data_IF_097893594038
#
_entry.id   IF_097893594038
#
_cell.length_a   1.000
_cell.length_b   1.000
_cell.length_c   1.000
_cell.angle_alpha   90.00
_cell.angle_beta   90.00
_cell.angle_gamma   90.00
#
_symmetry.space_group_name_H-M   'P 1'
#
loop_
_entity.id
_entity.type
_entity.pdbx_description
1 polymer ?
#
# COMPACT_ATOMS: atom_id res chain seq x y z
N UNK A 1 -2.03 26.69 12.61
CA UNK A 1 -0.94 25.46 12.65
C UNK A 1 0.28 26.46 13.07
N UNK A 2 1.10 26.18 14.08
CA UNK A 2 2.09 27.06 15.20
C UNK A 2 2.84 27.43 14.26
N UNK A 3 3.34 26.67 12.91
CA UNK A 3 4.72 26.27 11.89
C UNK A 3 4.21 27.94 11.32
N UNK A 4 3.42 27.86 10.95
CA UNK A 4 2.99 28.50 9.41
C UNK A 4 1.95 30.21 10.13
N UNK A 5 2.04 30.05 11.54
CA UNK A 5 0.57 30.72 12.10
C UNK A 5 -0.13 31.27 10.93
N UNK A 6 -1.38 29.94 10.54
CA UNK A 6 -2.53 30.41 9.70
C UNK A 6 -3.39 30.25 10.94
N UNK A 7 -4.81 30.75 10.65
CA UNK A 7 -5.28 30.57 11.15
C UNK A 7 -6.45 29.29 10.64
N UNK A 8 -6.42 28.49 11.94
CA UNK A 8 -7.13 27.12 11.31
C UNK A 8 -8.13 26.85 10.79
N UNK A 9 -9.16 28.58 10.81
CA UNK A 9 -10.62 28.47 10.59
C UNK A 9 -10.23 28.01 8.54
N UNK A 10 -9.29 28.99 8.84
CA UNK A 10 -8.84 29.19 6.91
C UNK A 10 -8.36 28.01 6.40
N UNK A 11 -8.14 26.89 7.09
CA UNK A 11 -7.57 25.51 6.33
C UNK A 11 -8.93 24.50 5.99
N UNK A 12 -8.89 24.16 5.17
CA UNK A 12 -9.73 23.00 4.09
C UNK A 12 -9.10 21.59 3.92
N UNK A 13 -9.16 20.83 4.41
CA UNK A 13 -8.37 19.47 4.29
C UNK A 13 -9.13 18.81 2.97
N UNK A 14 -8.62 18.31 1.90
CA UNK A 14 -9.14 17.83 1.15
C UNK A 14 -8.33 16.38 0.89
N UNK A 15 -8.84 15.17 0.39
CA UNK A 15 -8.31 13.79 0.12
C UNK A 15 -8.41 13.75 -0.86
N UNK A 16 -7.81 13.14 -2.01
CA UNK A 16 -7.69 12.84 -3.25
C UNK A 16 -8.49 11.92 -3.21
N UNK A 17 -8.60 11.79 -5.05
CA UNK A 17 -9.55 10.36 -5.30
C UNK A 17 -8.24 9.64 -6.02
N UNK A 18 -8.98 8.37 -5.91
CA UNK A 18 -8.54 7.30 -6.87
C UNK A 18 -9.16 7.34 -8.05
N UNK A 19 -9.35 6.56 -8.98
CA UNK A 19 -10.22 6.59 -10.44
C UNK A 19 -10.93 5.14 -10.20
N UNK A 20 -11.73 5.11 -9.97
CA UNK A 20 -12.30 4.03 -9.69
C UNK A 20 -13.04 3.18 -10.83
N UNK A 21 -13.68 3.75 -12.02
CA UNK A 21 -13.02 3.04 -13.56
C UNK A 21 -12.04 2.22 -13.90
N UNK A 22 -11.14 2.83 -13.41
CA UNK A 22 -9.83 2.60 -13.97
C UNK A 22 -9.13 1.28 -12.69
N UNK A 23 -9.72 1.47 -11.64
CA UNK A 23 -9.29 0.68 -10.56
C UNK A 23 -10.83 0.15 -9.92
N UNK A 24 -10.77 -0.90 -10.79
CA UNK A 24 -12.04 -1.79 -10.76
C UNK A 24 -11.55 -3.11 -10.72
N UNK A 25 -11.63 -3.74 -9.40
CA UNK A 25 -11.43 -5.59 -9.60
C UNK A 25 -12.17 -6.14 -10.01
N UNK A 26 -11.20 -7.04 -10.95
CA UNK A 26 -11.81 -8.43 -11.57
C UNK A 26 -12.07 -9.48 -10.67
N UNK A 27 -13.32 -9.67 -10.30
CA UNK A 27 -13.78 -11.04 -9.53
C UNK A 27 -13.59 -12.11 -9.83
N UNK A 28 -13.50 -12.55 -11.10
CA UNK A 28 -13.32 -13.80 -12.17
C UNK A 28 -11.56 -13.99 -11.55
N UNK A 29 -10.46 -12.99 -11.83
CA UNK A 29 -9.05 -13.48 -11.28
C UNK A 29 -8.86 -14.09 -10.19
N UNK A 30 -8.58 -15.38 -10.11
CA UNK A 30 -8.46 -16.11 -8.57
C UNK A 30 -6.86 -15.02 -7.96
N UNK A 31 -7.19 -15.08 -6.62
CA UNK A 31 -5.94 -14.48 -5.74
C UNK A 31 -4.97 -15.51 -5.72
N UNK A 32 -3.71 -15.05 -5.92
CA UNK A 32 -2.65 -15.46 -6.00
C UNK A 32 -1.54 -14.84 -4.35
N UNK A 33 -0.41 -16.34 -3.95
CA UNK A 33 0.40 -15.68 -2.73
C UNK A 33 0.81 -14.67 -3.01
N UNK A 34 0.61 -13.74 -3.95
CA UNK A 34 1.51 -12.62 -4.24
C UNK A 34 1.14 -11.06 -3.32
N UNK A 35 2.75 -11.07 -3.03
CA UNK A 35 2.83 -9.59 -2.21
C UNK A 35 3.32 -8.42 -2.91
N UNK A 36 2.56 -7.29 -3.34
CA UNK A 36 3.25 -5.98 -3.96
C UNK A 36 3.57 -5.44 -2.77
N UNK A 37 4.96 -4.87 -3.42
CA UNK A 37 5.54 -3.34 -3.22
C UNK A 37 5.71 -2.67 -3.83
N UNK A 38 5.03 -1.31 -4.01
CA UNK A 38 4.76 -0.48 -5.09
C UNK A 38 5.32 0.78 -4.24
N UNK A 39 6.47 1.68 -5.54
CA UNK A 39 6.58 2.75 -5.24
C UNK A 39 8.45 3.01 -5.91
N UNK A 40 8.71 4.11 -5.94
CA UNK A 40 10.19 4.34 -6.46
C UNK A 40 11.21 3.81 -5.14
N UNK A 41 11.85 3.16 -5.60
CA UNK A 41 13.50 2.83 -4.92
C UNK A 41 14.24 3.23 -4.19
N UNK A 42 13.80 3.85 -3.38
CA UNK A 42 14.51 4.95 -2.19
C UNK A 42 14.27 4.34 -1.02
N UNK A 43 15.72 4.92 0.08
CA UNK A 43 15.50 4.67 1.37
C UNK A 43 14.16 5.02 2.23
N UNK A 44 13.69 6.73 1.71
CA UNK A 44 12.45 6.66 1.98
C UNK A 44 11.41 6.24 2.26
N UNK A 45 11.29 4.76 1.12
CA UNK A 45 10.17 4.32 0.82
C UNK A 45 10.07 2.59 1.46
N UNK A 46 11.45 2.77 2.30
CA UNK A 46 11.25 1.64 3.26
C UNK A 46 11.27 -0.21 2.58
N UNK A 47 11.87 0.12 1.35
CA UNK A 47 11.67 -1.50 0.96
C UNK A 47 12.31 -2.30 1.53
N UNK A 48 13.74 -1.66 2.55
CA UNK A 48 14.04 -2.70 3.39
C UNK A 48 13.71 -3.30 4.71
N UNK A 49 12.65 -2.50 5.33
CA UNK A 49 11.95 -2.69 6.35
C UNK A 49 11.05 -4.24 5.63
N UNK A 50 10.74 -4.14 4.64
CA UNK A 50 9.70 -5.23 3.59
C UNK A 50 10.35 -6.33 3.56
N UNK A 51 11.73 -6.07 2.82
CA UNK A 51 12.74 -7.40 3.08
C UNK A 51 13.09 -8.07 4.36
N UNK A 52 13.19 -7.34 6.02
CA UNK A 52 13.16 -7.82 6.76
C UNK A 52 12.24 -8.48 7.45
N UNK A 53 10.77 -8.12 6.74
CA UNK A 53 9.05 -8.26 7.25
C UNK A 53 9.42 -9.81 6.63
N UNK A 54 9.69 -9.92 5.42
CA UNK A 54 9.95 -11.40 4.08
C UNK A 54 10.76 -12.63 4.75
N UNK A 55 12.28 -11.78 5.42
CA UNK A 55 12.84 -12.79 6.14
C UNK A 55 12.34 -13.68 7.37
N UNK A 56 11.45 -13.02 8.12
CA UNK A 56 10.78 -13.29 9.17
C UNK A 56 9.35 -14.39 8.64
N UNK A 57 9.02 -13.76 8.13
CA UNK A 57 7.78 -14.24 7.69
C UNK A 57 8.11 -15.66 6.95
N UNK A 58 8.75 -16.21 6.20
CA UNK A 58 9.27 -16.87 5.59
C UNK A 58 9.48 -17.99 6.41
N UNK A 59 10.09 -17.92 7.65
CA UNK A 59 10.18 -18.84 8.49
C UNK A 59 8.58 -19.36 9.13
N UNK A 60 7.58 -19.11 9.10
CA UNK A 60 6.37 -19.01 9.36
C UNK A 60 5.06 -19.75 7.89
N UNK A 61 5.32 -19.04 7.17
CA UNK A 61 4.86 -19.49 5.72
C UNK A 61 5.67 -19.12 4.36
N UNK A 62 6.26 -20.39 3.82
CA UNK A 62 6.90 -20.32 2.60
C UNK A 62 6.36 -20.49 1.17
N UNK A 63 5.17 -20.55 1.42
CA UNK A 63 4.26 -20.34 -0.35
C UNK A 63 3.62 -19.07 -0.59
N UNK A 64 4.64 -17.77 -0.81
CA UNK A 64 4.42 -17.01 -1.24
C UNK A 64 5.53 -16.06 -2.20
N UNK A 65 5.10 -14.93 -2.96
CA UNK A 65 5.93 -14.32 -3.71
C UNK A 65 5.58 -12.88 -3.40
N UNK A 66 7.15 -11.82 -3.42
CA UNK A 66 6.65 -10.14 -3.05
C UNK A 66 7.48 -9.96 -4.45
N UNK A 67 6.36 -8.82 -5.36
CA UNK A 67 7.10 -7.94 -6.77
C UNK A 67 7.07 -6.59 -5.95
N UNK A 68 8.32 -6.07 -5.94
CA UNK A 68 8.88 -4.59 -5.80
C UNK A 68 8.84 -3.91 -7.17
N UNK A 69 8.20 -2.67 -7.19
CA UNK A 69 7.70 -1.96 -8.57
C UNK A 69 7.62 -0.90 -8.62
N UNK A 70 9.15 -0.97 -9.35
CA UNK A 70 9.07 0.87 -9.33
C UNK A 70 11.00 0.97 -9.60
N UNK A 71 11.32 2.33 -10.16
CA UNK A 71 12.56 2.46 -11.12
C UNK A 71 13.33 3.25 -9.59
N UNK A 72 14.70 2.89 -9.62
CA UNK A 72 15.56 3.54 -9.22
C UNK A 72 15.36 5.39 -9.09
N UNK A 73 15.35 5.80 -7.74
CA UNK A 73 14.90 7.38 -8.14
C UNK A 73 15.97 7.92 -6.98
N UNK A 74 16.25 9.53 -7.06
CA UNK A 74 17.30 10.04 -6.23
C UNK A 74 18.90 9.86 -7.00
N UNK A 75 19.28 10.40 -5.80
CA UNK A 75 20.99 10.15 -6.23
C UNK A 75 21.70 9.05 -5.76
N UNK A 76 21.14 8.65 -4.99
CA UNK A 76 21.57 7.33 -4.34
C UNK A 76 20.97 6.08 -4.60
N UNK A 77 19.51 6.13 -5.58
CA UNK A 77 18.57 4.77 -5.78
C UNK A 77 19.03 3.49 -6.21
N UNK A 78 20.22 3.77 -7.58
CA UNK A 78 20.51 2.33 -8.05
C UNK A 78 21.90 1.76 -6.98
N UNK A 79 22.63 2.96 -6.22
CA UNK A 79 23.16 2.22 -4.86
C UNK A 79 22.05 1.33 -3.79
N UNK A 80 21.34 2.06 -4.20
CA UNK A 80 20.02 1.64 -2.67
C UNK A 80 19.23 0.01 -2.97
N UNK A 81 19.37 0.43 -4.18
CA UNK A 81 19.02 -0.86 -5.02
C UNK A 81 19.64 -2.24 -5.29
N UNK A 82 20.76 -2.10 -5.55
CA UNK A 82 21.95 -2.95 -5.51
C UNK A 82 22.20 -3.66 -3.91
N UNK A 83 21.86 -2.65 -2.78
CA UNK A 83 22.30 -3.13 -1.48
C UNK A 83 20.66 -3.93 -1.11
N UNK A 84 19.40 -3.74 -1.59
CA UNK A 84 18.13 -4.26 -1.64
C UNK A 84 18.45 -5.71 -2.24
N UNK A 85 18.72 -6.00 -3.58
CA UNK A 85 19.50 -6.63 -4.30
C UNK A 85 20.52 -7.85 -3.18
N UNK A 86 21.50 -7.18 -2.93
CA UNK A 86 22.30 -8.06 -1.75
C UNK A 86 21.58 -8.68 -0.34
N UNK A 87 20.78 -7.80 0.15
CA UNK A 87 19.97 -7.82 0.95
C UNK A 87 19.10 -9.83 0.66
N UNK A 88 18.49 -9.59 -0.31
CA UNK A 88 17.62 -10.81 -0.72
C UNK A 88 19.01 -11.70 -0.83
N UNK A 89 20.05 -11.45 -1.06
CA UNK A 89 21.01 -13.05 -1.01
C UNK A 89 21.07 -13.53 0.03
N UNK A 90 21.52 -12.27 1.20
CA UNK A 90 22.20 -12.49 2.00
C UNK A 90 20.62 -13.45 3.13
N UNK A 91 20.07 -12.58 2.88
CA UNK A 91 18.16 -13.18 3.52
C UNK A 91 17.95 -15.00 2.94
N UNK A 92 18.73 -15.14 1.96
CA UNK A 92 18.37 -16.29 0.89
C UNK A 92 16.35 -16.10 0.34
N UNK A 93 15.93 -14.67 -0.01
CA UNK A 93 14.81 -14.35 -0.68
C UNK A 93 14.75 -14.82 -1.88
N UNK A 94 15.85 -15.10 -2.74
CA UNK A 94 16.02 -15.27 -4.64
C UNK A 94 14.35 -16.01 -4.95
N UNK A 95 14.30 -16.95 -4.51
CA UNK A 95 12.79 -17.74 -5.01
C UNK A 95 11.67 -16.95 -4.50
N UNK A 96 11.43 -15.68 -3.75
CA UNK A 96 10.38 -15.12 -3.44
C UNK A 96 10.05 -13.95 -3.51
N UNK A 97 11.56 -13.05 -3.75
CA UNK A 97 11.58 -11.66 -4.14
C UNK A 97 12.04 -11.77 -6.21
N UNK A 98 11.15 -10.67 -6.04
CA UNK A 98 11.44 -10.44 -7.87
C UNK A 98 10.93 -8.43 -7.92
N UNK A 99 12.47 -7.83 -8.48
CA UNK A 99 12.06 -6.36 -8.97
C UNK A 99 11.81 -6.49 -10.27
N UNK A 100 11.17 -5.39 -10.39
CA UNK A 100 10.39 -4.94 -11.81
C UNK A 100 10.88 -3.63 -11.55
N UNK A 101 10.96 -2.69 -12.78
CA UNK A 101 11.09 -1.27 -13.30
C UNK A 101 9.48 -0.95 -13.22
N UNK A 102 9.76 0.52 -13.55
CA UNK A 102 8.19 1.34 -13.37
C UNK A 102 7.61 0.80 -14.32
N UNK A 103 6.20 0.10 -13.98
CA UNK A 103 5.29 -0.27 -15.03
C UNK A 103 4.00 0.69 -15.48
N UNK A 104 3.20 0.27 -16.64
CA UNK A 104 2.46 1.32 -16.45
C UNK A 104 1.24 0.14 -16.11
N UNK A 105 0.36 1.53 -15.46
CA UNK A 105 -1.16 1.44 -15.14
C UNK A 105 -1.54 0.13 -14.88
N UNK A 106 -2.34 -0.07 -16.47
CA UNK A 106 -2.70 -1.60 -16.52
C UNK A 106 -1.80 -2.70 -16.07
N UNK A 107 -0.90 -2.59 -16.07
CA UNK A 107 0.03 -3.91 -15.27
C UNK A 107 0.04 -3.81 -13.96
N UNK A 108 0.11 -2.84 -13.32
CA UNK A 108 -0.23 -2.54 -12.13
C UNK A 108 -1.60 -3.13 -11.42
N UNK A 109 -2.49 -2.54 -11.97
CA UNK A 109 -4.23 -3.59 -11.78
C UNK A 109 -4.02 -4.90 -11.54
N UNK A 110 -3.39 -5.72 -13.05
CA UNK A 110 -2.97 -7.03 -13.69
C UNK A 110 -2.58 -7.16 -12.50
N UNK A 111 -1.51 -6.74 -11.84
CA UNK A 111 -0.77 -7.53 -10.46
C UNK A 111 -1.82 -7.45 -9.29
N UNK A 112 -2.20 -6.18 -9.37
CA UNK A 112 -3.12 -6.27 -7.94
C UNK A 112 -4.26 -6.82 -7.66
N UNK A 113 -5.09 -7.05 -9.21
CA UNK A 113 -5.83 -8.23 -9.10
C UNK A 113 -5.21 -9.90 -9.00
N UNK A 114 -3.98 -9.84 -8.89
CA UNK A 114 -3.93 -11.22 -8.59
C UNK A 114 -3.20 -11.22 -7.03
N UNK A 115 -2.65 -9.99 -6.33
CA UNK A 115 -2.09 -10.38 -5.15
C UNK A 115 -3.35 -10.09 -4.53
N UNK A 116 -2.51 -10.67 -3.08
CA UNK A 116 -3.35 -10.49 -1.40
C UNK A 116 -3.30 -9.37 -0.74
N UNK A 117 -1.62 -8.78 -0.48
CA UNK A 117 -1.23 -7.54 0.13
C UNK A 117 -0.53 -6.82 -0.70
N UNK A 118 -0.61 -5.62 -0.54
CA UNK A 118 0.28 -4.62 -0.88
C UNK A 118 0.91 -4.51 0.93
N UNK A 119 2.60 -4.11 0.57
CA UNK A 119 3.04 -4.10 1.34
C UNK A 119 3.63 -2.62 1.08
N UNK A 120 3.55 -1.60 2.29
CA UNK A 120 3.70 -0.09 1.74
C UNK A 120 4.22 0.51 3.44
N UNK A 121 5.66 0.49 3.46
CA UNK A 121 6.61 0.91 4.41
C UNK A 121 7.46 2.08 4.39
N UNK A 122 6.56 2.96 3.76
CA UNK A 122 7.02 4.39 3.16
C UNK A 122 7.26 5.33 4.88
N UNK A 123 8.26 5.73 5.02
CA UNK A 123 8.63 6.60 6.13
C UNK A 123 7.93 8.04 6.16
N UNK A 124 7.31 8.15 5.50
CA UNK A 124 6.92 9.82 4.95
C UNK A 124 5.37 9.45 4.05
N UNK A 125 4.45 9.49 4.44
CA UNK A 125 3.24 9.19 3.54
C UNK A 125 2.48 10.45 3.26
N UNK A 126 2.21 11.23 2.32
CA UNK A 126 1.26 12.73 2.77
C UNK A 126 -0.44 11.95 1.71
N UNK A 127 -0.23 11.27 1.65
CA UNK A 127 -1.82 10.58 1.34
C UNK A 127 -2.24 9.43 1.14
N UNK A 128 -1.05 8.39 1.39
CA UNK A 128 -1.13 7.07 0.95
C UNK A 128 -2.06 6.76 -0.60
N UNK A 129 -2.17 7.28 -1.59
CA UNK A 129 -2.55 6.74 -3.00
C UNK A 129 -2.50 5.26 -3.23
N UNK A 130 -1.23 5.14 -3.50
CA UNK A 130 -1.39 3.13 -3.70
C UNK A 130 -1.58 2.60 -2.43
N UNK A 131 -1.95 2.46 -1.45
CA UNK A 131 -3.21 2.20 -0.37
C UNK A 131 -4.19 2.44 -0.66
N UNK A 132 -4.74 3.20 -1.25
CA UNK A 132 -6.12 3.82 -1.63
C UNK A 132 -6.24 2.42 -2.54
N UNK A 133 -5.50 2.73 -3.45
CA UNK A 133 -5.61 1.97 -5.18
C UNK A 133 -6.08 0.51 -4.81
N UNK A 134 -4.85 0.29 -4.12
CA UNK A 134 -5.01 -1.15 -3.28
C UNK A 134 -5.86 -1.72 -2.92
N UNK A 135 -6.61 -0.80 -1.95
CA UNK A 135 -7.82 -1.08 -1.14
C UNK A 135 -8.63 -1.33 -2.18
N UNK A 136 -9.00 -0.30 -3.45
CA UNK A 136 -9.80 0.01 -4.10
C UNK A 136 -10.01 -1.31 -5.13
N UNK A 137 -8.93 -2.22 -5.56
CA UNK A 137 -9.10 -3.25 -6.28
C UNK A 137 -9.44 -4.62 -5.26
N UNK A 138 -9.61 -4.00 -3.78
CA UNK A 138 -10.05 -5.16 -2.53
C UNK A 138 -8.48 -5.68 -1.89
N UNK A 139 -7.27 -5.20 -2.46
CA UNK A 139 -6.03 -5.52 -1.62
C UNK A 139 -5.86 -4.92 -0.51
N UNK A 140 -6.01 -5.66 1.10
CA UNK A 140 -5.38 -5.81 2.17
C UNK A 140 -3.80 -4.53 1.84
N UNK A 141 -3.55 -4.07 3.00
CA UNK A 141 -2.26 -3.23 2.72
C UNK A 141 -1.39 -3.58 4.41
N UNK A 142 -0.27 -3.79 4.41
CA UNK A 142 0.48 -4.06 5.43
C UNK A 142 1.30 -2.50 5.80
N UNK A 143 1.35 -1.94 6.57
CA UNK A 143 1.74 -0.50 6.59
C UNK A 143 2.85 -0.04 8.17
N UNK A 144 3.62 0.56 8.00
CA UNK A 144 4.28 1.09 9.15
C UNK A 144 3.19 2.01 9.66
N UNK A 145 3.27 2.63 10.96
CA UNK A 145 2.49 3.51 11.20
C UNK A 145 2.31 5.30 11.71
N UNK A 146 3.11 5.48 10.25
CA UNK A 146 3.23 6.74 9.23
C UNK A 146 1.93 7.81 8.41
N UNK A 147 2.41 8.89 9.29
CA UNK A 147 1.27 9.96 8.17
C UNK A 147 -0.16 9.63 7.79
N UNK A 148 -0.58 9.87 6.87
CA UNK A 148 -1.92 9.42 6.12
C UNK A 148 -2.39 8.03 6.19
N UNK A 149 -1.63 7.01 6.34
CA UNK A 149 -2.11 5.99 6.37
C UNK A 149 -2.86 5.13 7.77
N UNK A 150 -2.59 6.38 8.82
CA UNK A 150 -3.43 5.60 9.92
C UNK A 150 -4.86 6.80 9.75
N UNK A 151 -5.13 7.12 9.09
CA UNK A 151 -6.35 7.52 8.67
C UNK A 151 -6.73 6.49 7.41
N UNK A 152 -5.98 6.25 6.90
CA UNK A 152 -6.44 5.17 6.13
C UNK A 152 -6.97 3.62 6.56
N UNK A 153 -5.89 3.08 7.15
CA UNK A 153 -6.30 1.63 7.24
C UNK A 153 -6.51 1.45 8.90
N UNK A 154 -7.56 0.82 8.58
CA UNK A 154 -7.74 -0.04 9.72
C UNK A 154 -7.83 -1.62 10.33
N UNK A 155 -6.96 -1.59 11.29
CA UNK A 155 -6.53 -3.45 11.88
C UNK A 155 -7.61 -4.11 11.86
N UNK A 156 -7.01 -5.53 11.17
CA UNK A 156 -7.55 -6.97 10.76
C UNK A 156 -8.86 -6.81 9.37
N UNK A 157 -9.03 -5.24 8.86
CA UNK A 157 -10.21 -4.86 8.34
C UNK A 157 -9.72 -4.65 6.90
N UNK A 158 -9.17 -3.58 6.44
CA UNK A 158 -8.60 -3.28 4.86
C UNK A 158 -6.56 -3.48 5.23
N UNK A 159 -6.51 -3.74 6.26
CA UNK A 159 -4.82 -4.09 6.57
C UNK A 159 -4.67 -3.88 7.92
N UNK A 160 -2.90 -3.83 7.80
CA UNK A 160 -2.56 -3.74 9.45
C UNK A 160 -1.43 -2.86 9.51
N UNK A 161 -1.63 -2.04 10.56
CA UNK A 161 -0.68 -0.78 10.45
C UNK A 161 0.01 -1.42 11.89
N UNK A 162 1.61 -1.33 12.04
CA UNK A 162 2.60 -1.92 13.14
C UNK A 162 3.36 -0.75 13.30
N UNK A 163 4.08 -0.50 14.20
CA UNK A 163 5.28 -0.01 14.53
C UNK A 163 6.45 -0.66 13.76
N UNK A 164 6.87 -1.99 14.05
CA UNK A 164 7.27 -2.76 13.37
C UNK A 164 6.70 -3.97 12.74
N UNK A 165 6.89 -4.31 11.30
CA UNK A 165 6.29 -5.33 10.74
C UNK A 165 7.08 -6.54 11.16
N UNK A 166 7.55 -6.61 12.08
CA UNK A 166 8.19 -8.08 12.48
C UNK A 166 7.72 -8.29 13.73
N UNK A 167 6.18 -8.62 13.75
CA UNK A 167 5.58 -8.83 14.97
C UNK A 167 4.86 -10.13 14.51
N UNK A 168 4.09 -10.57 15.98
CA UNK A 168 3.34 -12.67 16.27
C UNK A 168 2.12 -12.08 15.26
N UNK A 169 1.49 -10.82 15.72
CA UNK A 169 -0.23 -10.17 15.26
C UNK A 169 0.10 -9.69 13.72
N UNK A 170 1.42 -9.23 13.08
CA UNK A 170 1.28 -8.94 11.43
C UNK A 170 1.74 -10.22 11.22
N UNK A 171 2.19 -11.47 11.85
CA UNK A 171 2.29 -12.66 10.92
C UNK A 171 1.08 -13.44 10.76
N UNK A 172 0.59 -13.35 11.86
CA UNK A 172 -1.06 -14.09 12.46
C UNK A 172 -2.01 -12.78 10.80
N UNK A 173 -1.89 -12.26 10.42
CA UNK A 173 -2.87 -10.96 9.74
C UNK A 173 -2.72 -11.86 8.42
N UNK A 174 -1.24 -11.57 7.98
CA UNK A 174 -0.91 -11.91 6.56
C UNK A 174 -1.00 -13.83 6.74
N UNK A 175 -0.87 -14.50 7.58
CA UNK A 175 -0.84 -16.08 7.26
C UNK A 175 -2.50 -16.07 6.64
N UNK A 176 -3.33 -15.58 7.83
CA UNK A 176 -5.32 -15.52 7.60
C UNK A 176 -5.19 -14.97 6.12
N UNK A 177 -4.56 -14.50 5.60
CA UNK A 177 -5.36 -14.16 3.92
C UNK A 177 -4.45 -14.75 3.05
N UNK A 178 -3.44 -15.38 3.37
CA UNK A 178 -2.80 -16.45 2.65
C UNK A 178 -3.67 -17.69 2.62
N UNK A 179 -4.39 -18.50 3.99
CA UNK A 179 -4.74 -19.74 4.30
C UNK A 179 -5.97 -19.57 4.84
N UNK A 180 -6.80 -18.77 4.58
CA UNK A 180 -8.02 -18.63 5.07
C UNK A 180 -9.03 -17.74 3.61
N UNK A 181 -9.45 -18.52 3.03
CA UNK A 181 -10.61 -17.54 1.89
C UNK A 181 -11.29 -17.27 2.48
N UNK A 182 -12.42 -17.39 3.37
CA UNK A 182 -13.44 -16.17 3.88
C UNK A 182 -12.83 -15.37 4.46
N UNK A 183 -11.98 -15.36 5.47
CA UNK A 183 -11.34 -14.53 5.92
C UNK A 183 -10.78 -13.28 4.62
N UNK A 184 -10.16 -13.14 3.92
CA UNK A 184 -9.63 -13.33 2.56
C UNK A 184 -10.45 -12.44 2.20
N UNK A 185 -12.21 -13.00 1.85
CA UNK A 185 -13.15 -12.49 1.16
C UNK A 185 -13.78 -10.93 1.87
N UNK A 186 -13.59 -11.43 3.30
CA UNK A 186 -14.01 -10.36 4.05
C UNK A 186 -13.41 -9.36 4.19
N UNK A 187 -11.91 -9.45 4.43
CA UNK A 187 -10.86 -8.40 3.69
C UNK A 187 -11.12 -7.33 2.88
N UNK A 188 -11.45 -8.22 1.77
CA UNK A 188 -11.14 -7.55 0.36
C UNK A 188 -12.87 -6.87 0.23
N UNK A 189 -13.51 -7.55 0.79
CA UNK A 189 -15.08 -6.21 0.74
C UNK A 189 -15.20 -5.30 1.36
N UNK A 190 -14.27 -5.51 2.50
CA UNK A 190 -14.22 -4.15 3.56
C UNK A 190 -13.25 -3.56 2.86
N UNK A 191 -11.92 -3.67 2.08
CA UNK A 191 -11.33 -2.83 1.47
C UNK A 191 -12.44 -1.79 0.24
N UNK A 192 -12.88 -2.87 -0.30
CA UNK A 192 -13.67 -2.30 -1.11
C UNK A 192 -14.27 -1.02 -0.72
N UNK A 193 -15.19 -1.33 0.17
CA UNK A 193 -16.29 -0.55 0.26
C UNK A 193 -16.04 0.63 1.45
N UNK A 194 -14.73 0.06 1.88
CA UNK A 194 -14.28 1.47 2.67
C UNK A 194 -13.83 2.66 1.93
N UNK A 195 -13.11 1.71 0.52
CA UNK A 195 -12.47 2.85 -0.33
C UNK A 195 -13.09 3.76 -1.23
N UNK A 196 -14.77 3.78 -1.13
CA UNK A 196 -15.65 4.23 -2.19
C UNK A 196 -15.71 6.06 -1.28
N UNK A 197 -15.11 6.02 -0.32
CA UNK A 197 -15.12 7.51 0.11
C UNK A 197 -13.94 8.26 -0.86
N UNK A 198 -13.40 7.50 -1.29
CA UNK A 198 -11.93 8.16 -1.90
C UNK A 198 -12.06 8.03 -3.47
N UNK A 199 -13.03 9.00 -4.00
CA UNK A 199 -12.97 9.01 -5.25
C UNK A 199 -12.84 10.50 -5.74
N UNK A 200 -12.58 10.54 -7.28
CA UNK A 200 -12.19 11.93 -7.87
C UNK A 200 -13.71 12.97 -7.62
N UNK A 201 -14.85 11.93 -7.67
CA UNK A 201 -16.08 12.93 -7.67
C UNK A 201 -16.25 13.33 -6.47
N UNK A 202 -16.09 12.89 -5.38
CA UNK A 202 -16.31 13.37 -3.87
C UNK A 202 -15.14 14.53 -3.72
N UNK A 203 -13.73 14.34 -4.32
CA UNK A 203 -12.89 15.14 -4.25
C UNK A 203 -13.06 16.60 -4.72
N UNK A 204 -14.21 16.27 -5.96
CA UNK A 204 -14.30 17.61 -6.41
C UNK A 204 -15.56 18.13 -6.32
N UNK A 205 -16.80 17.29 -5.99
CA UNK A 205 -17.89 17.70 -4.88
C UNK A 205 -17.39 18.77 -3.76
N UNK A 206 -16.44 18.25 -2.91
CA UNK A 206 -15.87 19.10 -2.04
C UNK A 206 -14.98 20.56 -1.75
N UNK A 207 -14.35 20.39 -3.04
CA UNK A 207 -14.02 21.41 -3.80
C UNK A 207 -14.91 22.72 -4.48
N UNK A 208 -15.74 22.12 -5.08
CA UNK A 208 -16.77 23.36 -5.57
C UNK A 208 -17.35 23.96 -4.38
N UNK A 209 -17.67 23.09 -3.29
CA UNK A 209 -18.62 23.15 -2.19
C UNK A 209 -17.88 24.51 -1.33
N UNK A 210 -16.48 24.17 -1.29
CA UNK A 210 -15.60 25.29 -0.72
C UNK A 210 -15.14 26.67 -1.41
N UNK A 211 -15.65 26.38 -2.79
CA UNK A 211 -15.60 27.59 -3.33
C UNK A 211 -16.56 28.47 -3.60
N UNK A 212 -17.52 27.69 -3.50
CA UNK A 212 -19.30 28.37 -3.27
C UNK A 212 -18.76 29.17 -1.53
N UNK A 213 -18.81 28.54 -0.58
CA UNK A 213 -18.79 29.07 0.43
C UNK A 213 -17.76 30.44 0.38
N UNK A 214 -16.55 30.70 -0.05
CA UNK A 214 -16.07 31.68 -0.53
C UNK A 214 -16.70 32.92 -1.23
N UNK A 215 -17.40 32.41 -2.54
CA UNK A 215 -17.95 34.18 -3.13
C UNK A 215 -19.74 34.17 -2.75
N UNK A 216 -20.12 33.24 -1.54
CA UNK A 216 -21.22 33.68 -1.23
C UNK A 216 -21.47 34.70 -0.17
#
# INVERSE_FOLDING_TARGET
>A
TDTYKVDENKIRKITPGVDRELFSPDLSVKKENIFLSIGRIQEQKGQLETLEFLNNFKKIENDFRCIFIGGPSGKYGNEYLDNLKQTVEDFNLDKHVKFLDSLPQAKIIELLNKSKLLIHTSQFETFGLVAIEANTMGVPVLTTNNGSLMEIIENNKNGYLSEKLIDGNVNNFVKNLLNDDEKLKEVMNYCFEKSKKYSWIKTTDNLDSIYRSLIS
#
